data_IF_802425655893
#
_entry.id   IF_802425655893
#
_cell.length_a   1.000
_cell.length_b   1.000
_cell.length_c   1.000
_cell.angle_alpha   90.00
_cell.angle_beta   90.00
_cell.angle_gamma   90.00
#
_symmetry.space_group_name_H-M   'P 1'
#
loop_
_entity.id
_entity.type
_entity.pdbx_description
1 polymer ?
#
# COMPACT_ATOMS: atom_id res chain seq x y z
N UNK A 1 35.82 -27.03 2.18
CA UNK A 1 35.55 -26.01 2.89
C UNK A 1 34.69 -25.08 2.00
N UNK A 2 33.66 -25.17 1.97
CA UNK A 2 33.02 -24.51 0.68
C UNK A 2 33.20 -23.19 0.85
N UNK A 3 33.88 -22.51 -0.40
CA UNK A 3 33.56 -20.69 -0.26
C UNK A 3 32.06 -20.43 -0.64
N UNK A 4 31.40 -20.10 0.17
CA UNK A 4 29.94 -19.33 -0.35
C UNK A 4 30.51 -18.19 -0.86
N UNK A 5 30.53 -18.10 -2.38
CA UNK A 5 30.08 -16.17 -2.82
C UNK A 5 29.61 -15.29 -2.60
N UNK A 6 29.92 -14.12 -2.23
CA UNK A 6 29.30 -12.85 -1.27
C UNK A 6 28.65 -12.26 -2.27
N UNK A 7 27.39 -12.82 -2.82
CA UNK A 7 26.67 -11.76 -3.46
C UNK A 7 26.05 -10.46 -3.14
N UNK A 8 26.72 -9.65 -3.62
CA UNK A 8 26.32 -8.05 -3.44
C UNK A 8 24.97 -7.80 -4.12
N UNK A 9 23.89 -6.91 -3.49
CA UNK A 9 22.73 -6.49 -4.98
C UNK A 9 23.41 -5.36 -5.24
N UNK A 10 22.92 -5.60 -6.56
CA UNK A 10 23.10 -3.97 -7.24
C UNK A 10 21.92 -3.55 -7.85
N UNK A 11 21.90 -1.93 -7.67
CA UNK A 11 20.87 -1.78 -7.88
C UNK A 11 20.27 -1.49 -9.84
N UNK A 12 19.08 -1.68 -9.81
CA UNK A 12 18.61 -1.88 -10.87
C UNK A 12 18.94 -0.43 -12.04
N UNK A 13 19.41 0.14 -13.09
CA UNK A 13 19.91 1.01 -13.68
C UNK A 13 18.74 0.79 -14.83
N UNK A 14 17.04 0.95 -15.04
CA UNK A 14 16.51 1.20 -15.35
C UNK A 14 15.64 3.28 -15.13
N UNK A 15 15.34 3.54 -16.54
CA UNK A 15 14.70 4.69 -16.66
C UNK A 15 15.80 6.37 -16.27
N UNK A 16 15.02 7.24 -16.09
CA UNK A 16 15.83 8.37 -15.78
C UNK A 16 16.99 8.59 -14.87
N UNK A 17 17.79 9.00 -15.19
CA UNK A 17 19.05 9.19 -14.12
C UNK A 17 18.32 10.54 -13.57
N UNK A 18 18.01 10.25 -12.06
CA UNK A 18 17.70 11.43 -11.21
C UNK A 18 19.20 11.43 -10.29
N UNK A 19 19.81 10.70 -9.74
CA UNK A 19 21.53 10.92 -8.96
C UNK A 19 22.34 10.55 -9.67
N UNK A 20 23.70 10.61 -9.78
CA UNK A 20 24.82 9.68 -9.48
C UNK A 20 24.75 7.91 -9.17
N UNK A 21 24.70 7.09 -10.08
CA UNK A 21 23.84 5.90 -9.74
C UNK A 21 22.53 5.37 -9.12
N UNK A 22 21.48 6.56 -9.37
CA UNK A 22 19.90 6.34 -8.78
C UNK A 22 19.36 6.80 -10.65
N UNK A 23 18.68 5.68 -10.61
CA UNK A 23 17.33 5.93 -12.19
C UNK A 23 16.04 5.23 -11.28
N UNK A 24 15.31 6.40 -11.66
CA UNK A 24 14.12 6.08 -11.43
C UNK A 24 13.06 6.05 -12.86
N UNK A 25 12.43 4.59 -12.09
CA UNK A 25 11.65 4.12 -13.15
C UNK A 25 10.29 4.19 -12.70
N UNK A 26 9.20 4.35 -13.63
CA UNK A 26 7.94 4.45 -13.66
C UNK A 26 7.24 3.36 -12.95
N UNK A 27 7.95 2.12 -12.94
CA UNK A 27 7.28 0.90 -12.16
C UNK A 27 8.24 0.50 -11.16
N UNK A 28 7.65 0.58 -10.35
CA UNK A 28 8.21 -0.18 -8.79
C UNK A 28 7.95 -1.71 -9.32
N UNK A 29 8.86 -2.81 -9.21
CA UNK A 29 8.97 -4.48 -10.34
C UNK A 29 7.58 -4.91 -9.75
N UNK A 30 7.06 -5.67 -10.26
CA UNK A 30 5.87 -6.73 -10.19
C UNK A 30 5.99 -7.01 -8.92
N UNK A 31 4.93 -6.22 -8.36
CA UNK A 31 4.63 -6.78 -7.29
C UNK A 31 3.22 -7.98 -7.17
N UNK A 32 3.60 -9.03 -6.62
CA UNK A 32 2.50 -10.07 -6.45
C UNK A 32 1.36 -9.81 -6.20
N UNK A 33 -0.14 -10.04 -6.69
CA UNK A 33 -1.66 -10.07 -6.16
C UNK A 33 -1.41 -10.85 -5.33
N UNK A 34 -1.44 -10.12 -4.05
CA UNK A 34 -2.08 -11.03 -3.06
C UNK A 34 -3.78 -10.80 -2.31
N UNK A 35 -4.45 -11.78 -1.94
CA UNK A 35 -5.76 -11.56 -1.75
C UNK A 35 -5.56 -11.08 -0.32
N UNK A 36 -6.57 -10.23 -0.28
CA UNK A 36 -7.22 -9.41 1.04
C UNK A 36 -7.61 -10.37 2.21
N UNK A 37 -7.75 -12.07 1.71
CA UNK A 37 -8.07 -13.15 2.65
C UNK A 37 -6.66 -13.19 3.22
N UNK A 38 -5.51 -12.97 2.54
CA UNK A 38 -4.40 -13.61 3.08
C UNK A 38 -4.15 -12.74 4.51
N UNK A 39 -4.66 -11.84 4.78
CA UNK A 39 -4.57 -10.59 6.26
C UNK A 39 -2.94 -10.06 6.56
N UNK A 40 -2.13 -10.40 7.16
CA UNK A 40 -1.24 -9.54 7.48
C UNK A 40 -0.24 -9.29 6.68
N UNK A 41 0.09 -10.42 5.84
CA UNK A 41 0.29 -10.68 4.22
C UNK A 41 0.07 -9.00 2.97
N UNK A 42 -1.80 -8.77 3.54
CA UNK A 42 -1.77 -7.83 2.18
C UNK A 42 -1.53 -6.66 2.68
N UNK A 43 -1.93 -6.32 4.63
CA UNK A 43 -1.39 -5.35 4.93
C UNK A 43 -0.09 -4.46 4.88
N UNK A 44 1.20 -5.70 4.88
CA UNK A 44 2.33 -5.59 4.53
C UNK A 44 3.15 -4.70 3.48
N UNK A 45 2.31 -5.64 2.01
CA UNK A 45 2.19 -5.25 1.01
C UNK A 45 1.87 -3.59 1.00
N UNK A 46 0.74 -3.70 1.15
CA UNK A 46 -0.07 -1.89 1.36
C UNK A 46 1.05 -1.08 2.56
N UNK A 47 1.83 -1.17 3.04
CA UNK A 47 2.69 -0.39 3.47
C UNK A 47 4.04 -0.53 2.98
N UNK A 48 4.11 -1.85 2.24
CA UNK A 48 5.45 -1.62 1.52
C UNK A 48 5.65 -0.51 0.10
N UNK A 49 4.07 -0.15 -0.34
CA UNK A 49 3.76 0.77 -1.35
C UNK A 49 3.66 2.16 -0.74
N UNK A 50 3.22 2.31 0.52
CA UNK A 50 3.19 3.45 0.77
C UNK A 50 4.24 4.09 1.14
N UNK A 51 5.45 3.16 1.72
CA UNK A 51 6.35 3.53 2.58
C UNK A 51 7.70 3.58 1.80
N UNK A 52 8.40 4.61 1.51
CA UNK A 52 9.39 4.74 0.23
C UNK A 52 10.49 4.41 1.47
N UNK A 53 11.64 3.00 0.77
CA UNK A 53 12.82 2.82 1.87
C UNK A 53 12.43 2.55 3.32
N UNK A 54 11.88 1.86 4.02
CA UNK A 54 11.65 1.27 5.34
C UNK A 54 12.96 -0.04 5.35
N UNK A 55 13.58 0.64 6.39
CA UNK A 55 15.16 -0.06 6.18
C UNK A 55 14.81 -1.37 7.63
N UNK A 56 13.42 -1.87 7.88
CA UNK A 56 13.01 -2.62 9.55
C UNK A 56 12.36 -2.85 9.21
N UNK A 57 11.47 -4.14 9.42
CA UNK A 57 10.01 -4.82 9.79
C UNK A 57 9.31 -3.85 11.10
N UNK A 58 10.06 -3.30 11.98
CA UNK A 58 9.98 -2.43 12.78
C UNK A 58 8.98 -1.12 12.31
N UNK A 59 10.19 -0.74 11.80
CA UNK A 59 10.16 0.47 11.04
C UNK A 59 8.36 0.88 10.20
N UNK A 60 8.60 -0.78 9.32
CA UNK A 60 6.75 -0.64 8.64
C UNK A 60 5.50 -0.36 9.52
N UNK A 61 5.71 -0.99 11.27
CA UNK A 61 5.10 -0.94 12.20
C UNK A 61 4.82 0.24 12.79
N UNK A 62 5.99 1.01 12.83
CA UNK A 62 5.90 2.70 13.34
C UNK A 62 5.81 3.43 12.40
N UNK A 63 4.14 4.10 13.19
CA UNK A 63 3.60 5.32 12.43
C UNK A 63 3.37 6.60 13.21
N UNK A 64 4.10 7.53 13.14
CA UNK A 64 4.00 8.53 13.76
C UNK A 64 4.70 8.13 15.40
N UNK A 65 5.67 7.49 15.73
CA UNK A 65 6.40 7.17 16.48
C UNK A 65 5.64 6.19 17.61
N UNK A 66 4.71 5.31 17.32
CA UNK A 66 3.71 4.47 17.97
C UNK A 66 4.35 3.18 16.85
N UNK A 67 4.36 2.37 17.74
CA UNK A 67 4.81 0.98 17.33
C UNK A 67 3.75 0.20 17.68
N UNK A 68 2.82 -0.51 16.51
CA UNK A 68 1.53 -1.14 16.51
C UNK A 68 2.20 -2.42 16.60
N UNK A 69 1.23 -3.17 16.88
CA UNK A 69 1.23 -5.18 17.12
C UNK A 69 1.04 -5.36 15.66
N UNK A 70 -0.27 -5.08 15.05
CA UNK A 70 -0.69 -5.51 13.28
C UNK A 70 -0.39 -5.05 12.86
N UNK A 71 0.30 -5.32 11.45
CA UNK A 71 0.46 -4.26 10.07
C UNK A 71 -0.79 -3.34 9.71
N UNK A 72 -1.93 -4.51 10.02
CA UNK A 72 -3.41 -3.53 9.79
C UNK A 72 -3.25 -2.79 10.42
N UNK A 73 -3.07 -2.12 11.82
CA UNK A 73 -3.26 -1.51 12.96
C UNK A 73 -2.39 -0.39 12.74
N UNK A 74 -0.95 -0.62 12.33
CA UNK A 74 -0.33 0.28 11.23
C UNK A 74 -0.64 1.47 10.31
N UNK A 75 -1.39 0.07 9.27
CA UNK A 75 -1.47 1.15 7.94
C UNK A 75 -2.86 1.47 7.97
N UNK A 76 -3.72 0.96 9.28
CA UNK A 76 -4.81 2.24 9.46
C UNK A 76 -4.40 3.25 9.68
N UNK A 77 -3.56 3.54 10.77
CA UNK A 77 -2.63 4.84 11.99
C UNK A 77 -2.03 5.65 10.78
N UNK A 78 -1.67 4.97 9.21
CA UNK A 78 -1.02 5.74 8.43
C UNK A 78 -2.19 6.59 7.80
N UNK A 79 -3.69 6.55 7.85
CA UNK A 79 -4.57 7.05 7.45
C UNK A 79 -5.02 7.16 6.11
N UNK A 80 -4.50 5.57 5.38
CA UNK A 80 -4.55 5.41 4.50
C UNK A 80 -5.96 4.60 3.86
N UNK A 81 -6.45 3.91 5.19
CA UNK A 81 -7.89 3.80 5.24
C UNK A 81 -8.76 4.09 5.66
N UNK A 82 -9.96 5.13 4.82
CA UNK A 82 -11.37 5.38 5.30
C UNK A 82 -11.78 4.17 6.29
N UNK A 83 -12.42 4.26 7.49
CA UNK A 83 -12.84 3.13 8.20
C UNK A 83 -14.05 2.51 7.22
N UNK A 84 -14.00 1.98 7.68
CA UNK A 84 -15.35 0.63 6.82
C UNK A 84 -16.40 0.96 7.10
N UNK A 85 -16.59 1.79 7.93
CA UNK A 85 -18.25 2.52 8.13
C UNK A 85 -19.00 3.34 7.21
N UNK A 86 -18.07 3.79 6.27
CA UNK A 86 -18.72 4.45 5.41
C UNK A 86 -19.07 3.61 4.25
N UNK A 87 -18.30 2.71 3.95
CA UNK A 87 -19.10 1.30 2.89
C UNK A 87 -19.96 0.69 3.50
N UNK A 88 -19.79 0.19 4.89
CA UNK A 88 -20.85 -0.47 5.41
C UNK A 88 -22.51 0.75 5.47
N UNK A 89 -22.26 1.42 5.95
CA UNK A 89 -23.96 2.82 5.70
C UNK A 89 -24.14 2.42 4.56
N UNK A 90 -23.53 3.01 3.40
CA UNK A 90 -23.93 3.16 2.02
C UNK A 90 -24.15 2.06 1.34
N UNK A 91 -24.01 0.76 2.17
CA UNK A 91 -24.27 -0.91 2.09
C UNK A 91 -25.57 -1.09 2.06
N UNK A 92 -26.05 -0.52 3.66
CA UNK A 92 -27.58 -0.41 4.04
C UNK A 92 -28.34 0.49 3.88
N UNK A 93 -27.62 1.52 3.03
CA UNK A 93 -28.62 2.54 2.57
C UNK A 93 -29.21 2.26 0.74
N UNK A 94 -27.93 1.18 0.67
CA UNK A 94 -28.48 1.04 -0.82
C UNK A 94 -29.51 -0.40 -0.64
N UNK A 95 -29.07 -1.07 0.27
CA UNK A 95 -30.11 -2.25 0.51
C UNK A 95 -31.63 -1.88 1.06
N UNK A 96 -31.69 -0.33 1.70
CA UNK A 96 -32.87 -0.23 1.79
C UNK A 96 -33.47 0.59 0.97
N UNK A 97 -32.68 1.26 -0.10
CA UNK A 97 -33.30 1.59 -0.93
C UNK A 97 -33.90 0.59 -2.30
N UNK A 98 -33.28 -0.94 -2.34
CA UNK A 98 -34.12 -1.70 -3.10
C UNK A 98 -33.35 -1.27 -4.40
N UNK A 99 -32.49 -0.20 -4.85
CA UNK A 99 -32.12 -0.18 -5.79
C UNK A 99 -30.80 -1.13 -6.39
N UNK A 100 -31.16 -1.90 -7.87
CA UNK A 100 -29.90 -2.47 -7.57
C UNK A 100 -28.88 -2.15 -8.67
N UNK A 101 -28.95 -0.64 -8.83
CA UNK A 101 -27.76 -0.11 -9.75
C UNK A 101 -27.08 0.69 -8.17
N UNK A 102 -27.80 1.05 -6.78
CA UNK A 102 -26.80 1.52 -6.14
C UNK A 102 -25.91 0.92 -5.42
N UNK A 103 -26.40 -0.54 -5.57
CA UNK A 103 -25.76 -1.76 -4.82
C UNK A 103 -24.44 -2.15 -6.27
N UNK A 104 -24.51 -1.99 -6.88
CA UNK A 104 -23.62 -2.10 -7.72
C UNK A 104 -22.32 -0.83 -8.11
N UNK A 105 -22.79 0.19 -7.96
CA UNK A 105 -21.80 1.30 -7.53
C UNK A 105 -21.05 1.05 -6.17
N UNK A 106 -21.95 0.50 -5.09
CA UNK A 106 -21.48 0.81 -3.53
C UNK A 106 -20.06 -0.45 -4.41
N UNK A 107 -20.33 -1.71 -4.79
CA UNK A 107 -19.44 -3.04 -4.83
C UNK A 107 -18.07 -2.44 -6.35
N UNK A 108 -18.75 -2.01 -6.81
CA UNK A 108 -17.43 -1.31 -7.59
C UNK A 108 -16.67 -0.48 -7.01
N UNK A 109 -17.33 0.82 -6.45
CA UNK A 109 -16.33 1.33 -5.82
C UNK A 109 -15.26 0.86 -4.28
N UNK A 110 -15.96 -0.06 -3.58
CA UNK A 110 -15.41 -1.17 -2.80
C UNK A 110 -14.52 -1.63 -3.76
N UNK A 111 -14.51 -2.70 -4.96
CA UNK A 111 -13.31 -2.87 -4.89
C UNK A 111 -12.52 -2.11 -6.43
N UNK A 112 -12.66 -1.57 -6.61
CA UNK A 112 -11.57 -0.43 -6.75
C UNK A 112 -10.76 0.17 -6.06
N UNK A 113 -11.03 0.23 -4.61
CA UNK A 113 -9.94 1.34 -3.40
C UNK A 113 -9.15 0.35 -3.27
N UNK A 114 -10.10 -1.27 -2.98
CA UNK A 114 -9.10 -2.00 -2.30
C UNK A 114 -8.06 -3.33 -3.26
N UNK A 115 -8.19 -2.66 -4.69
CA UNK A 115 -7.58 -3.47 -5.73
C UNK A 115 -6.72 -2.72 -6.62
N UNK A 116 -6.78 -1.25 -6.04
CA UNK A 116 -5.59 -0.19 -6.69
C UNK A 116 -5.51 0.75 -6.21
N UNK A 117 -4.74 0.84 -4.78
CA UNK A 117 -4.55 1.81 -3.93
C UNK A 117 -3.68 3.31 -4.26
N UNK A 118 -3.21 2.69 -5.75
CA UNK A 118 -1.82 3.76 -6.33
C UNK A 118 -2.56 4.63 -7.04
N UNK A 119 -3.68 5.25 -6.96
CA UNK A 119 -4.07 6.88 -7.81
C UNK A 119 -4.27 8.03 -6.72
N UNK A 120 -3.92 7.42 -5.21
CA UNK A 120 -4.46 8.73 -4.36
C UNK A 120 -3.29 9.50 -3.41
N UNK A 121 -1.97 9.14 -3.91
CA UNK A 121 -1.19 9.55 -3.08
C UNK A 121 0.15 10.30 -3.63
N UNK A 122 -0.08 10.40 -5.10
CA UNK A 122 1.02 11.10 -5.95
C UNK A 122 0.33 12.67 -5.80
N UNK A 123 0.40 13.19 -4.85
CA UNK A 123 -0.08 14.70 -4.48
C UNK A 123 0.12 15.38 -3.74
N UNK A 124 0.94 14.94 -2.46
CA UNK A 124 1.93 16.03 -1.27
C UNK A 124 3.13 15.97 -1.12
N UNK A 125 3.62 17.68 -1.61
CA UNK A 125 5.15 17.86 -1.67
C UNK A 125 5.54 17.21 -0.11
N UNK A 126 6.66 17.13 -0.24
CA UNK A 126 7.84 16.80 0.40
C UNK A 126 8.75 17.96 0.18
N UNK A 127 8.11 19.07 0.93
CA UNK A 127 9.19 19.98 0.83
C UNK A 127 10.52 19.70 1.75
N UNK A 128 11.69 19.63 1.30
CA UNK A 128 13.09 19.73 1.50
C UNK A 128 13.04 20.52 2.84
N UNK A 129 13.47 19.85 4.23
CA UNK A 129 14.06 20.95 5.28
C UNK A 129 14.95 20.25 5.84
#
# INVERSE_FOLDING_TARGET
MHQYSKKTWQRRKRGRQVEVGVYEAAAIGRIYTISPKRGDCFYLRLLLLSIPGPTSFQMLRTVNGTTHESYRDAYLALGLLEDDNIHRQTLQEACISQSPHSLEISFLSFSHRYVNPTRQSCGKNFGMK
#
